data_IF_738616915740
#
_entry.id   IF_738616915740
#
_cell.length_a   1.000
_cell.length_b   1.000
_cell.length_c   1.000
_cell.angle_alpha   90.00
_cell.angle_beta   90.00
_cell.angle_gamma   90.00
#
_symmetry.space_group_name_H-M   'P 1'
#
loop_
_entity.id
_entity.type
_entity.pdbx_description
1 polymer ?
#
# COMPACT_ATOMS: atom_id res chain seq x y z
N UNK A 1 -18.00 -2.32 -8.85
CA UNK A 1 -17.19 -1.73 -7.37
C UNK A 1 -18.11 -2.50 -6.36
N UNK A 2 -16.93 -3.47 -5.72
CA UNK A 2 -17.19 -4.17 -4.68
C UNK A 2 -16.84 -3.24 -3.44
N UNK A 3 -17.67 -3.09 -2.54
CA UNK A 3 -17.46 -2.08 -1.59
C UNK A 3 -16.88 -3.57 -0.46
N UNK A 4 -15.87 -3.25 0.22
CA UNK A 4 -15.26 -4.52 0.61
C UNK A 4 -15.20 -3.67 1.89
N UNK A 5 -16.37 -4.10 3.09
CA UNK A 5 -16.59 -3.73 4.13
C UNK A 5 -15.41 -4.03 5.30
N UNK A 6 -14.16 -3.52 4.82
CA UNK A 6 -13.14 -3.24 5.67
C UNK A 6 -12.95 -2.97 6.37
N UNK A 7 -12.95 -2.96 7.87
CA UNK A 7 -12.42 -2.79 9.61
C UNK A 7 -11.13 -0.65 8.66
N UNK A 8 -11.96 0.26 9.13
CA UNK A 8 -11.54 1.51 8.64
C UNK A 8 -9.87 1.67 8.73
N UNK A 9 -9.31 0.90 9.97
CA UNK A 9 -7.62 0.81 9.62
C UNK A 9 -7.24 0.15 9.18
N UNK A 10 -7.57 -0.79 8.26
CA UNK A 10 -6.93 -1.44 6.86
C UNK A 10 -6.26 -0.80 5.36
N UNK A 11 -7.28 0.18 5.40
CA UNK A 11 -8.10 1.06 4.67
C UNK A 11 -6.98 2.24 4.95
N UNK A 12 -6.81 3.00 5.95
CA UNK A 12 -6.20 4.31 5.85
C UNK A 12 -4.92 3.76 6.76
N UNK A 13 -4.30 2.85 6.70
CA UNK A 13 -2.76 2.54 7.77
C UNK A 13 -2.01 3.07 6.38
N UNK A 14 -2.13 2.92 5.04
CA UNK A 14 -0.95 3.33 4.13
C UNK A 14 -0.96 5.28 4.33
N UNK A 15 -2.78 5.78 4.29
CA UNK A 15 -2.71 7.34 4.00
C UNK A 15 -2.19 7.74 5.44
N UNK A 16 -2.03 7.05 6.87
CA UNK A 16 -1.45 7.54 7.95
C UNK A 16 0.02 8.09 7.90
N UNK A 17 0.53 6.70 7.15
CA UNK A 17 2.06 7.10 6.97
C UNK A 17 2.31 8.11 6.54
N UNK A 18 1.44 7.82 4.82
CA UNK A 18 1.90 9.04 3.89
C UNK A 18 2.14 10.57 4.38
N UNK A 19 0.62 10.37 5.59
CA UNK A 19 0.26 11.79 6.61
C UNK A 19 1.62 12.19 7.40
N UNK A 20 2.14 11.13 7.79
CA UNK A 20 3.13 11.54 8.51
C UNK A 20 4.56 11.49 8.32
N UNK A 21 4.99 11.00 6.93
CA UNK A 21 5.97 11.71 6.06
C UNK A 21 5.69 12.79 5.22
N UNK A 22 4.13 13.51 5.32
CA UNK A 22 4.02 14.79 4.59
C UNK A 22 4.55 16.24 5.97
N UNK A 23 3.85 15.47 7.11
CA UNK A 23 4.21 16.44 7.88
C UNK A 23 6.08 16.44 8.51
N UNK A 24 6.57 15.32 8.23
CA UNK A 24 7.89 15.40 8.68
C UNK A 24 9.02 16.40 7.72
N UNK A 25 8.15 16.53 6.33
CA UNK A 25 9.09 17.14 5.44
C UNK A 25 9.10 18.94 5.85
N UNK A 26 8.94 19.57 6.86
CA UNK A 26 8.57 20.97 7.59
C UNK A 26 9.50 20.53 8.35
N UNK A 27 9.98 19.47 9.49
CA UNK A 27 11.04 19.24 10.01
C UNK A 27 12.34 19.94 10.22
N UNK A 28 13.05 20.42 11.25
CA UNK A 28 14.08 20.93 10.52
C UNK A 28 15.24 19.35 10.46
N UNK A 29 16.13 19.48 10.40
CA UNK A 29 16.89 18.00 9.48
C UNK A 29 17.18 17.19 11.34
N UNK A 30 17.62 18.29 12.01
CA UNK A 30 18.01 17.34 13.39
C UNK A 30 16.67 16.21 14.10
N UNK A 31 15.45 16.60 14.11
CA UNK A 31 14.22 16.20 13.91
C UNK A 31 13.44 14.96 13.02
N UNK A 32 13.97 15.31 11.79
CA UNK A 32 13.80 14.41 10.89
C UNK A 32 14.78 13.05 10.96
N UNK A 33 16.23 13.31 11.52
CA UNK A 33 16.85 12.07 11.74
C UNK A 33 16.45 11.16 12.74
N UNK A 34 15.66 11.87 13.65
CA UNK A 34 14.62 11.01 14.92
C UNK A 34 13.88 10.38 13.91
N UNK A 35 12.98 11.19 13.58
CA UNK A 35 11.28 10.77 13.28
C UNK A 35 11.60 9.69 11.64
N UNK A 36 12.57 10.38 11.02
CA UNK A 36 12.73 9.18 9.80
C UNK A 36 12.92 7.68 9.83
N UNK A 37 13.81 6.84 11.33
CA UNK A 37 13.82 5.95 11.18
C UNK A 37 12.55 5.45 12.09
N UNK A 38 11.35 6.00 12.18
CA UNK A 38 10.43 5.79 13.31
C UNK A 38 9.28 5.83 12.33
N UNK A 39 9.02 6.85 11.33
CA UNK A 39 8.48 6.63 10.53
C UNK A 39 8.89 4.92 9.59
N UNK A 40 9.79 4.59 8.79
CA UNK A 40 10.77 3.31 8.53
C UNK A 40 10.23 2.34 9.24
N UNK A 41 10.06 2.34 10.55
CA UNK A 41 9.68 1.01 11.50
C UNK A 41 8.47 0.89 11.60
N UNK A 42 7.32 1.72 11.61
CA UNK A 42 6.09 1.72 11.24
C UNK A 42 5.50 1.79 9.70
N UNK A 43 6.76 1.54 8.93
CA UNK A 43 6.51 0.98 7.33
C UNK A 43 5.74 -0.39 6.85
N UNK A 44 5.03 -1.16 8.14
CA UNK A 44 4.29 -2.11 8.28
C UNK A 44 2.55 -2.21 7.60
N UNK A 45 2.70 -0.57 7.72
CA UNK A 45 1.10 -0.06 7.52
C UNK A 45 0.51 0.50 5.83
N UNK A 46 2.02 0.14 5.17
CA UNK A 46 2.34 0.69 3.98
C UNK A 46 2.37 -0.53 2.97
N UNK A 47 2.58 -1.55 3.44
CA UNK A 47 2.68 -2.97 3.54
C UNK A 47 1.65 -2.79 1.43
N UNK A 48 2.07 -3.89 0.76
CA UNK A 48 1.38 -4.18 -0.80
C UNK A 48 0.21 -3.85 -1.05
N UNK A 49 -0.37 -5.22 0.34
CA UNK A 49 -1.77 -5.43 0.27
C UNK A 49 -2.47 -4.23 0.94
N UNK A 50 -2.16 -3.28 1.55
CA UNK A 50 -2.97 -2.37 2.65
C UNK A 50 -2.59 -1.24 1.58
N UNK A 51 -2.06 -0.88 0.77
CA UNK A 51 -1.74 0.05 -0.34
C UNK A 51 -2.80 -0.51 -1.37
N UNK A 52 -2.77 -1.64 -2.01
CA UNK A 52 -3.91 -1.87 -2.91
C UNK A 52 -5.11 -1.66 -2.99
N UNK A 53 -6.03 -2.08 -1.18
CA UNK A 53 -6.92 -2.05 -0.89
C UNK A 53 -6.96 -0.37 -0.56
N UNK A 54 -6.25 0.49 -0.12
CA UNK A 54 -6.45 2.02 -0.26
C UNK A 54 -6.71 2.34 -2.19
N UNK A 55 -6.08 1.80 -2.64
CA UNK A 55 -6.15 2.21 -4.11
C UNK A 55 -7.56 2.10 -4.77
N UNK A 56 -8.05 0.79 -4.25
CA UNK A 56 -9.45 0.85 -4.77
C UNK A 56 -10.54 1.86 -4.45
N UNK A 57 -10.42 2.26 -3.08
CA UNK A 57 -10.87 3.27 -2.37
C UNK A 57 -10.61 4.70 -2.40
N UNK A 58 -9.54 5.06 -3.00
CA UNK A 58 -9.22 6.21 -3.93
C UNK A 58 -10.07 7.01 -4.26
N UNK A 59 -10.49 8.17 -4.38
CA UNK A 59 -11.43 9.05 -4.44
C UNK A 59 -10.96 9.62 -5.95
N UNK A 60 -9.70 9.53 -6.46
CA UNK A 60 -9.61 9.79 -7.74
C UNK A 60 -9.36 7.92 -8.60
N UNK A 61 -10.40 8.49 -9.73
CA UNK A 61 -10.44 6.91 -10.58
C UNK A 61 -9.34 6.76 -11.44
N UNK A 62 -8.16 7.56 -11.61
CA UNK A 62 -7.09 6.95 -12.13
C UNK A 62 -5.82 5.79 -11.17
N UNK A 63 -6.28 6.29 -9.87
CA UNK A 63 -5.68 5.34 -8.65
C UNK A 63 -6.19 4.41 -8.60
N UNK A 64 -7.82 4.17 -8.50
CA UNK A 64 -8.44 3.16 -8.74
C UNK A 64 -8.51 2.04 -9.86
N UNK A 65 -8.13 2.60 -10.95
CA UNK A 65 -7.85 1.84 -12.27
C UNK A 65 -6.83 1.02 -12.54
N UNK A 66 -5.48 2.29 -11.38
CA UNK A 66 -4.17 1.48 -10.76
C UNK A 66 -4.26 0.27 -9.91
N UNK A 67 -4.49 0.18 -9.04
CA UNK A 67 -5.27 -0.43 -7.97
C UNK A 67 -5.69 -1.57 -8.33
N UNK A 68 -6.41 -1.62 -9.14
CA UNK A 68 -7.27 -2.83 -10.30
C UNK A 68 -6.44 -3.54 -10.71
N UNK A 69 -5.28 -2.62 -11.88
CA UNK A 69 -4.55 -3.24 -12.55
C UNK A 69 -3.24 -3.88 -11.79
N UNK A 70 -3.48 -3.78 -10.92
CA UNK A 70 -1.75 -4.51 -9.80
C UNK A 70 -2.49 -5.34 -9.09
N UNK A 71 -3.76 -5.58 -8.76
CA UNK A 71 -4.60 -6.52 -8.12
C UNK A 71 -4.71 -7.76 -9.13
N UNK A 72 -5.21 -7.40 -10.60
CA UNK A 72 -5.30 -8.39 -11.45
C UNK A 72 -3.95 -9.15 -11.56
N UNK A 73 -2.89 -8.07 -11.90
CA UNK A 73 -1.51 -8.66 -12.08
C UNK A 73 -0.54 -9.38 -10.52
N UNK A 74 -1.41 -9.09 -9.13
CA UNK A 74 -0.96 -10.04 -7.91
C UNK A 74 -1.49 -10.87 -7.49
N UNK A 75 -2.76 -11.24 -8.21
CA UNK A 75 -3.43 -13.10 -8.67
C UNK A 75 -2.70 -13.39 -9.27
N UNK A 76 -2.27 -13.41 -10.44
CA UNK A 76 -1.69 -13.97 -11.86
C UNK A 76 -0.17 -14.48 -11.21
N UNK A 77 0.39 -13.36 -10.02
CA UNK A 77 1.73 -13.91 -9.67
C UNK A 77 1.35 -14.94 -8.41
N UNK A 78 0.76 -14.88 -7.75
CA UNK A 78 -0.26 -15.80 -6.71
C UNK A 78 -0.44 -17.33 -7.01
N UNK A 79 -1.14 -17.11 -8.39
CA UNK A 79 -1.73 -18.38 -8.82
C UNK A 79 -0.36 -19.35 -8.95
N UNK A 80 0.98 -18.73 -9.29
CA UNK A 80 2.33 -19.30 -9.90
C UNK A 80 2.58 -19.74 -8.25
N UNK A 81 2.48 -18.74 -7.09
CA UNK A 81 3.15 -19.27 -6.17
C UNK A 81 3.10 -20.48 -4.87
N UNK A 82 4.43 -21.43 -5.36
CA UNK A 82 4.34 -22.69 -4.48
C UNK A 82 4.80 -22.51 -2.33
N UNK A 83 5.50 -20.82 -2.87
CA UNK A 83 5.38 -20.90 -1.08
C UNK A 83 4.72 -20.05 -0.48
N UNK A 84 4.51 -20.22 1.00
CA UNK A 84 4.12 -19.22 1.89
C UNK A 84 4.20 -17.71 1.48
N UNK A 85 3.38 -17.31 1.64
CA UNK A 85 3.65 -15.25 1.09
C UNK A 85 4.82 -14.94 2.78
N UNK A 86 5.33 -14.19 2.48
CA UNK A 86 6.26 -13.90 3.65
C UNK A 86 6.29 -12.50 4.04
N UNK A 87 5.84 -11.84 5.32
CA UNK A 87 5.82 -10.52 5.40
C UNK A 87 6.91 -10.03 5.87
N UNK A 88 7.17 -8.98 4.45
CA UNK A 88 8.08 -7.95 4.47
C UNK A 88 7.56 -6.57 4.29
N UNK A 89 8.58 -5.96 5.38
CA UNK A 89 8.12 -4.73 5.18
C UNK A 89 8.94 -3.80 4.31
N UNK A 90 7.98 -3.19 3.59
CA UNK A 90 8.26 -2.58 1.87
C UNK A 90 9.10 -1.11 2.54
N UNK A 91 10.25 -0.89 1.26
CA UNK A 91 11.04 0.32 1.39
C UNK A 91 9.95 1.59 1.58
N UNK A 92 9.72 2.60 2.33
CA UNK A 92 8.90 3.73 2.22
C UNK A 92 9.79 4.36 1.24
N UNK A 93 9.46 5.27 0.33
CA UNK A 93 9.72 6.02 -0.45
C UNK A 93 9.63 7.30 -0.07
N UNK A 94 9.99 8.20 0.67
CA UNK A 94 10.51 10.14 1.40
C UNK A 94 10.21 10.69 0.41
N UNK A 95 10.13 10.50 -0.68
CA UNK A 95 10.15 11.23 -1.80
C UNK A 95 8.50 11.50 -2.55
N UNK A 96 8.18 10.70 -1.59
CA UNK A 96 6.64 10.09 -2.54
C UNK A 96 5.70 11.19 -2.85
N UNK A 97 4.81 11.92 -3.87
CA UNK A 97 4.14 13.05 -3.85
C UNK A 97 2.46 12.80 -3.92
N UNK A 98 2.41 11.62 -3.75
CA UNK A 98 1.04 10.98 -3.42
C UNK A 98 1.42 9.37 -2.93
N UNK A 99 0.14 9.30 -2.01
CA UNK A 99 -0.15 7.85 -0.83
C UNK A 99 0.38 6.62 -1.96
N UNK A 100 -0.13 6.76 -3.18
CA UNK A 100 0.00 5.72 -4.34
C UNK A 100 1.45 5.09 -4.48
N UNK A 101 2.49 6.22 -4.64
CA UNK A 101 4.21 6.27 -4.63
C UNK A 101 4.55 5.78 -3.00
N UNK A 102 3.67 5.48 -2.30
CA UNK A 102 4.95 5.22 -0.60
C UNK A 102 5.81 4.55 -0.61
N UNK A 103 5.18 3.39 -1.71
CA UNK A 103 6.01 2.29 -1.10
C UNK A 103 6.67 2.18 -2.89
N UNK A 104 7.81 1.62 -3.14
CA UNK A 104 9.15 1.21 -4.08
C UNK A 104 7.82 -0.02 -4.61
N UNK A 105 7.31 -0.06 -5.68
CA UNK A 105 6.24 -1.32 -6.60
C UNK A 105 7.31 -1.93 -7.29
N UNK A 106 8.76 -1.55 -7.50
CA UNK A 106 9.94 -2.89 -8.61
C UNK A 106 10.02 -3.70 -7.20
N UNK A 107 10.47 -3.00 -6.34
CA UNK A 107 11.48 -3.51 -4.87
C UNK A 107 10.07 -4.46 -4.18
N UNK A 108 8.98 -4.41 -4.29
CA UNK A 108 7.99 -4.63 -3.15
C UNK A 108 7.48 -6.07 -4.23
N UNK A 109 7.05 -7.03 -3.09
CA UNK A 109 6.36 -8.17 -3.68
C UNK A 109 4.83 -7.75 -3.51
N UNK A 110 4.01 -8.34 -4.72
CA UNK A 110 2.96 -8.10 -5.00
C UNK A 110 2.16 -9.53 -4.55
N UNK A 111 1.73 -9.74 -3.65
CA UNK A 111 0.57 -10.58 -2.77
C UNK A 111 -0.77 -9.91 -3.21
N UNK A 112 -1.21 -11.00 -3.84
CA UNK A 112 -2.98 -10.59 -4.01
C UNK A 112 -3.70 -10.14 -2.96
N UNK A 113 -4.51 -9.05 -2.49
CA UNK A 113 -4.96 -8.85 -1.17
C UNK A 113 -5.80 -10.32 -0.82
N UNK A 114 -6.10 -11.15 0.32
CA UNK A 114 -7.09 -12.24 0.50
C UNK A 114 -8.67 -11.94 0.81
N UNK A 115 -8.67 -10.57 0.71
CA UNK A 115 -9.99 -10.23 0.52
C UNK A 115 -10.49 -9.94 -0.66
N UNK A 116 -9.76 -10.07 -2.07
CA UNK A 116 -9.81 -9.88 -3.44
C UNK A 116 -9.45 -11.41 -3.71
N UNK A 117 -9.66 -12.55 -3.05
CA UNK A 117 -9.30 -13.71 -3.71
C UNK A 117 -10.71 -14.61 -4.32
N UNK A 118 -11.57 -13.91 -3.74
CA UNK A 118 -13.47 -14.72 -3.26
C UNK A 118 -14.08 -13.43 -4.90
N UNK A 119 -13.49 -12.68 -4.84
CA UNK A 119 -14.30 -11.46 -6.09
C UNK A 119 -13.72 -11.65 -7.43
N UNK A 120 -15.01 -11.67 -8.37
CA UNK A 120 -14.60 -11.86 -9.55
C UNK A 120 -13.59 -10.83 -10.32
N UNK A 121 -12.91 -11.15 -11.64
CA UNK A 121 -11.78 -10.16 -11.74
C UNK A 121 -12.48 -8.95 -12.48
N UNK A 122 -13.62 -9.18 -13.28
CA UNK A 122 -14.84 -8.21 -13.77
C UNK A 122 -15.42 -7.29 -12.68
N UNK A 123 -15.30 -7.88 -10.91
CA UNK A 123 -15.91 -6.94 -10.10
C UNK A 123 -14.74 -6.47 -9.13
N UNK A 124 -13.94 -6.60 -9.31
CA UNK A 124 -12.87 -5.82 -8.89
C UNK A 124 -12.65 -4.24 -9.56
#
# INVERSE_FOLDING_TARGET
MVYCQTSKYYVDGPKLVYQALQYARYLPKPLLDVVDPVIKRNGCFTHSEHSLLAMTQDYKKHIRELGRRRILKARQIDARRKTVRTFTPPKINFNAQENSEIINWMDCELPSPPLFTEIRDDEI
#
